data_IF_687876440319
#
_entry.id   IF_687876440319
#
_cell.length_a   1.000
_cell.length_b   1.000
_cell.length_c   1.000
_cell.angle_alpha   90.00
_cell.angle_beta   90.00
_cell.angle_gamma   90.00
#
_symmetry.space_group_name_H-M   'P 1'
#
loop_
_entity.id
_entity.type
_entity.pdbx_description
1 polymer ?
#
# COMPACT_ATOMS: atom_id res chain seq x y z
N UNK A 1 24.22 -2.89 -23.23
CA UNK A 1 22.46 -2.50 -22.52
C UNK A 1 21.65 -2.55 -23.56
N UNK A 2 20.35 -3.67 -23.19
CA UNK A 2 19.35 -3.95 -23.84
C UNK A 2 18.35 -2.54 -24.50
N UNK A 3 17.91 -2.15 -25.55
CA UNK A 3 17.22 -0.74 -25.66
C UNK A 3 16.23 -1.30 -25.44
N UNK A 4 15.67 -0.44 -23.95
CA UNK A 4 14.43 -0.34 -24.40
C UNK A 4 13.35 0.28 -25.02
N UNK A 5 12.07 -0.88 -25.68
CA UNK A 5 11.14 -0.07 -26.49
C UNK A 5 10.76 1.50 -26.25
N UNK A 6 9.51 2.15 -26.73
CA UNK A 6 9.07 3.02 -26.81
C UNK A 6 7.73 3.20 -25.31
N UNK A 7 7.56 2.48 -25.06
CA UNK A 7 6.56 1.98 -23.91
C UNK A 7 7.41 1.80 -22.52
N UNK A 8 8.51 1.25 -22.29
CA UNK A 8 9.18 1.17 -21.16
C UNK A 8 9.87 1.87 -20.50
N UNK A 9 10.50 2.72 -22.07
CA UNK A 9 10.97 3.97 -21.53
C UNK A 9 10.10 5.15 -20.87
N UNK A 10 9.23 5.59 -21.72
CA UNK A 10 8.01 6.36 -21.14
C UNK A 10 7.32 6.27 -20.00
N UNK A 11 6.44 4.76 -19.54
CA UNK A 11 6.30 4.48 -18.16
C UNK A 11 7.25 4.74 -17.38
N UNK A 12 8.81 4.82 -17.20
CA UNK A 12 10.02 4.48 -16.61
C UNK A 12 10.40 6.02 -16.45
N UNK A 13 9.86 7.27 -17.31
CA UNK A 13 9.90 8.60 -16.93
C UNK A 13 8.97 8.99 -15.88
N UNK A 14 7.94 8.45 -16.27
CA UNK A 14 6.95 8.29 -15.79
C UNK A 14 6.78 8.04 -14.10
N UNK A 15 7.20 6.81 -13.90
CA UNK A 15 7.06 6.64 -12.60
C UNK A 15 8.31 7.39 -11.53
N UNK A 16 9.39 7.07 -12.13
CA UNK A 16 10.46 8.28 -11.83
C UNK A 16 10.15 9.42 -11.70
N UNK A 17 9.33 10.26 -12.34
CA UNK A 17 8.21 11.81 -11.82
C UNK A 17 7.96 11.41 -10.87
N UNK A 18 6.61 10.09 -10.64
CA UNK A 18 6.08 9.63 -9.80
C UNK A 18 6.72 9.85 -8.07
N UNK A 19 8.08 8.78 -8.18
CA UNK A 19 8.85 8.74 -7.06
C UNK A 19 9.15 9.81 -6.50
N UNK A 20 9.69 10.93 -7.40
CA UNK A 20 10.33 11.90 -6.69
C UNK A 20 8.86 12.61 -6.08
N UNK A 21 7.66 13.06 -6.64
CA UNK A 21 6.49 13.52 -5.91
C UNK A 21 6.15 12.85 -4.60
N UNK A 22 6.49 11.44 -4.55
CA UNK A 22 5.69 10.90 -3.29
C UNK A 22 6.95 10.88 -2.03
N UNK A 23 8.31 11.38 -2.76
CA UNK A 23 9.30 11.38 -1.26
C UNK A 23 8.87 12.81 -0.93
N UNK A 24 8.50 13.87 -2.02
CA UNK A 24 8.07 15.19 -1.32
C UNK A 24 7.10 15.07 -0.01
N UNK A 25 5.91 14.35 -0.57
CA UNK A 25 4.61 14.12 0.49
C UNK A 25 5.05 13.44 1.51
N UNK A 26 6.21 12.58 1.38
CA UNK A 26 6.83 11.75 3.05
C UNK A 26 6.66 12.21 4.17
N UNK A 27 7.07 13.52 4.07
CA UNK A 27 7.16 14.45 5.40
C UNK A 27 6.59 15.48 5.87
N UNK A 28 5.60 16.22 4.68
CA UNK A 28 4.66 16.67 4.50
C UNK A 28 3.31 15.89 5.71
N UNK A 29 3.52 14.48 5.14
CA UNK A 29 2.01 13.64 5.81
C UNK A 29 2.64 13.42 7.44
N UNK A 30 3.59 13.26 7.63
CA UNK A 30 4.69 12.83 9.26
C UNK A 30 4.13 14.21 9.79
N UNK A 31 4.43 15.42 8.62
CA UNK A 31 4.02 17.05 9.75
C UNK A 31 2.60 17.11 9.67
N UNK A 32 1.60 16.41 9.09
CA UNK A 32 0.05 16.67 8.88
C UNK A 32 -0.57 15.85 9.96
N UNK A 33 0.10 14.54 10.35
CA UNK A 33 -0.14 13.52 11.26
C UNK A 33 0.65 13.92 12.14
N UNK A 34 1.39 14.87 12.89
CA UNK A 34 1.65 15.37 14.23
C UNK A 34 1.14 16.70 14.80
N UNK A 35 0.59 17.38 13.96
CA UNK A 35 0.12 18.51 13.93
C UNK A 35 -1.45 18.23 14.17
N UNK A 36 -2.32 17.05 13.45
CA UNK A 36 -3.65 16.88 13.38
C UNK A 36 -3.70 16.14 14.99
N UNK A 37 -2.72 15.34 15.67
CA UNK A 37 -2.70 14.53 16.63
C UNK A 37 -2.42 15.97 17.72
N UNK A 38 -1.51 16.97 17.85
CA UNK A 38 -1.70 17.98 18.27
C UNK A 38 -2.51 18.84 18.56
N UNK A 39 -3.67 19.46 17.70
CA UNK A 39 -4.71 19.68 17.50
C UNK A 39 -5.94 18.73 18.19
N UNK A 40 -6.13 17.64 17.83
CA UNK A 40 -7.07 16.55 18.27
C UNK A 40 -7.01 16.92 19.99
N UNK A 41 -5.36 16.34 20.43
CA UNK A 41 -5.59 16.63 22.07
C UNK A 41 -5.57 18.19 22.90
N UNK A 42 -5.31 19.08 21.86
CA UNK A 42 -5.98 19.90 22.43
C UNK A 42 -7.45 20.23 22.83
N UNK A 43 -7.94 19.87 21.71
CA UNK A 43 -9.60 19.46 21.52
C UNK A 43 -9.86 19.04 22.29
N UNK A 44 -9.32 17.93 23.19
CA UNK A 44 -10.17 16.84 23.89
C UNK A 44 -9.39 17.45 25.56
N UNK A 45 -9.07 18.11 25.60
CA UNK A 45 -8.75 19.14 27.10
C UNK A 45 -9.61 20.12 27.06
N UNK A 46 -10.00 20.71 26.05
CA UNK A 46 -10.92 22.18 26.45
C UNK A 46 -9.65 22.97 25.96
N UNK A 47 -9.09 22.82 25.37
CA UNK A 47 -7.78 24.07 25.19
C UNK A 47 -8.14 25.08 23.76
N UNK A 48 -8.21 26.05 23.75
CA UNK A 48 -8.25 26.74 22.61
C UNK A 48 -6.76 26.97 21.49
N UNK A 49 -7.06 26.24 20.24
CA UNK A 49 -6.10 25.79 19.61
C UNK A 49 -5.53 27.77 19.09
N UNK A 50 -4.08 27.37 19.14
CA UNK A 50 -3.88 28.86 18.65
C UNK A 50 -3.74 28.84 17.22
N UNK A 51 -4.06 29.95 16.87
CA UNK A 51 -4.57 30.53 15.67
C UNK A 51 -3.04 30.48 14.71
N UNK A 52 -1.69 30.30 14.57
CA UNK A 52 -0.71 29.75 14.47
C UNK A 52 -0.68 28.51 14.27
N UNK A 53 -0.94 27.12 15.04
CA UNK A 53 -1.39 26.26 14.56
C UNK A 53 -2.15 25.82 13.42
N UNK A 54 -3.02 26.49 13.47
CA UNK A 54 -4.19 26.01 12.77
C UNK A 54 -3.64 26.66 11.29
N UNK A 55 -3.33 27.51 11.37
CA UNK A 55 -2.92 28.30 10.06
C UNK A 55 -2.10 27.27 9.26
N UNK A 56 -0.83 26.79 10.12
CA UNK A 56 0.63 25.80 9.83
C UNK A 56 -0.42 24.67 9.11
N UNK A 57 -1.40 23.96 10.17
CA UNK A 57 -1.77 22.62 10.24
C UNK A 57 -2.60 22.98 8.72
N UNK A 58 -3.87 23.92 8.06
CA UNK A 58 -3.90 24.32 7.10
C UNK A 58 -3.07 24.29 5.58
N UNK A 59 -2.23 24.98 5.67
CA UNK A 59 -1.06 25.33 4.49
C UNK A 59 -0.24 23.82 4.42
N UNK A 60 0.38 23.67 5.15
CA UNK A 60 0.92 22.14 5.25
C UNK A 60 -0.34 20.50 4.60
N UNK A 61 -1.74 20.51 5.19
CA UNK A 61 -2.94 20.19 4.04
C UNK A 61 -2.98 20.57 2.90
N UNK A 62 -2.90 21.90 2.61
CA UNK A 62 -2.47 22.10 1.29
C UNK A 62 -1.74 21.74 0.21
N UNK A 63 -0.44 22.11 0.84
CA UNK A 63 0.99 21.33 0.36
C UNK A 63 0.35 19.83 -0.09
N UNK A 64 -0.05 18.80 1.15
CA UNK A 64 -0.13 17.67 0.96
C UNK A 64 -0.80 17.42 -0.49
N UNK A 65 -2.02 18.02 -0.03
CA UNK A 65 -3.23 17.73 -1.55
C UNK A 65 -2.91 18.06 -2.61
N UNK A 66 -1.84 19.24 -2.61
CA UNK A 66 -1.34 19.74 -3.84
C UNK A 66 -0.67 18.44 -4.81
N UNK A 67 0.86 17.89 -3.85
CA UNK A 67 1.61 17.03 -4.33
C UNK A 67 0.90 15.83 -4.55
N UNK A 68 -0.29 15.23 -3.53
CA UNK A 68 -0.80 13.80 -3.81
C UNK A 68 -1.69 14.18 -5.31
N UNK A 69 -2.07 15.49 -5.06
CA UNK A 69 -2.97 15.83 -6.74
C UNK A 69 -2.30 15.04 -8.03
N UNK A 70 -1.01 15.87 -8.03
CA UNK A 70 -0.05 15.58 -8.85
C UNK A 70 0.47 14.15 -9.11
N UNK A 71 0.85 13.71 -7.86
CA UNK A 71 1.58 11.59 -7.80
C UNK A 71 -0.04 11.26 -8.37
N UNK A 72 -0.84 11.50 -8.25
CA UNK A 72 -2.52 10.52 -8.79
C UNK A 72 -2.32 10.84 -10.18
N UNK A 73 -2.47 12.12 -10.93
CA UNK A 73 -2.53 12.30 -12.00
C UNK A 73 -1.41 11.65 -12.81
N UNK A 74 -0.23 11.03 -12.47
CA UNK A 74 1.01 10.35 -12.89
C UNK A 74 0.28 9.06 -13.02
N UNK A 75 -0.39 8.49 -12.07
CA UNK A 75 -0.56 7.50 -11.86
C UNK A 75 -2.08 7.18 -12.55
N UNK A 76 -3.08 7.92 -12.97
CA UNK A 76 -4.18 7.51 -13.32
C UNK A 76 -3.30 7.71 -14.86
N UNK A 77 -2.35 8.14 -15.41
CA UNK A 77 -1.92 8.63 -16.59
C UNK A 77 -1.54 7.26 -17.07
N UNK A 78 -0.08 6.89 -16.53
CA UNK A 78 0.26 5.44 -16.38
C UNK A 78 -0.74 4.23 -16.70
N UNK A 79 -1.85 4.38 -15.80
CA UNK A 79 -2.48 3.21 -16.29
C UNK A 79 -3.55 3.04 -17.24
N UNK A 80 -3.78 5.00 -17.91
CA UNK A 80 -4.03 4.85 -19.05
C UNK A 80 -3.78 4.02 -20.08
N UNK A 81 -1.99 4.38 -19.79
CA UNK A 81 -1.24 3.57 -21.30
C UNK A 81 -1.58 1.96 -21.18
N UNK A 82 -2.14 0.78 -20.05
CA UNK A 82 -1.98 -0.26 -20.35
C UNK A 82 -4.08 -0.53 -21.10
N UNK A 83 -4.47 0.25 -21.00
CA UNK A 83 -6.18 0.28 -21.26
C UNK A 83 -5.84 0.67 -22.40
N UNK A 84 -5.42 1.86 -23.19
CA UNK A 84 -5.15 2.38 -24.68
C UNK A 84 -4.67 1.37 -25.43
N UNK A 85 -3.37 0.47 -24.55
CA UNK A 85 -3.06 -0.60 -25.78
C UNK A 85 -3.26 -1.74 -25.77
N UNK A 86 -4.68 -1.91 -25.03
CA UNK A 86 -5.72 -2.68 -24.97
C UNK A 86 -6.84 -2.62 -26.00
N UNK A 87 -7.23 -1.01 -26.51
CA UNK A 87 -7.99 -0.59 -27.13
C UNK A 87 -7.92 -0.63 -28.52
N UNK A 88 -8.86 -1.64 -29.76
CA UNK A 88 -8.26 -1.56 -30.87
C UNK A 88 -8.28 -0.18 -31.79
N UNK A 89 -8.98 0.55 -31.21
CA UNK A 89 -9.35 2.42 -32.03
C UNK A 89 -8.35 2.95 -31.09
N UNK A 90 -7.64 2.24 -30.42
CA UNK A 90 -6.10 3.94 -29.99
C UNK A 90 -5.35 3.53 -31.00
N UNK A 91 -4.37 4.57 -30.97
CA UNK A 91 -3.37 4.88 -32.22
C UNK A 91 -2.33 4.38 -31.26
N UNK A 92 -2.23 3.98 -30.08
CA UNK A 92 -1.23 2.80 -29.88
C UNK A 92 -1.69 1.53 -29.15
N UNK A 93 -2.64 1.15 -29.91
CA UNK A 93 -3.31 -0.40 -29.69
C UNK A 93 -2.17 -1.12 -30.46
N UNK A 94 -1.83 -2.52 -29.10
CA UNK A 94 -0.91 -3.59 -29.11
C UNK A 94 -1.44 -4.22 -28.49
N UNK A 95 -1.69 -5.10 -28.91
CA UNK A 95 -2.92 -6.40 -28.34
C UNK A 95 -1.63 -7.63 -27.46
N UNK A 96 -0.45 -7.80 -28.06
CA UNK A 96 0.81 -8.27 -27.25
C UNK A 96 1.10 -7.63 -26.20
N UNK A 97 0.99 -6.39 -26.06
CA UNK A 97 1.86 -5.53 -24.84
C UNK A 97 0.45 -5.70 -23.91
N UNK A 98 -0.87 -5.75 -24.11
CA UNK A 98 -2.37 -5.88 -22.90
C UNK A 98 -2.19 -7.35 -22.55
N UNK A 99 -1.99 -8.10 -23.30
CA UNK A 99 -1.95 -9.56 -23.37
C UNK A 99 -0.84 -9.55 -22.13
N UNK A 100 0.07 -9.74 -22.66
CA UNK A 100 1.14 -9.78 -21.97
C UNK A 100 1.24 -9.19 -20.25
N UNK A 101 1.24 -8.00 -20.20
CA UNK A 101 0.72 -7.52 -19.30
C UNK A 101 0.13 -8.04 -18.27
N UNK A 102 -1.33 -8.85 -19.15
CA UNK A 102 -2.49 -9.18 -18.08
C UNK A 102 -1.71 -10.73 -17.66
N UNK A 103 -1.30 -11.15 -18.56
CA UNK A 103 -0.71 -12.50 -18.06
C UNK A 103 0.51 -12.48 -17.10
N UNK A 104 1.36 -11.75 -17.19
CA UNK A 104 2.58 -11.50 -16.27
C UNK A 104 1.91 -10.90 -14.71
N UNK A 105 0.83 -10.47 -14.87
CA UNK A 105 -0.24 -9.61 -13.97
C UNK A 105 -0.74 -11.04 -12.99
N UNK A 106 -1.25 -12.16 -13.86
CA UNK A 106 -1.86 -13.21 -13.01
C UNK A 106 -1.04 -14.07 -12.65
N UNK A 107 -0.37 -14.34 -13.66
CA UNK A 107 1.16 -15.01 -13.28
C UNK A 107 1.74 -14.56 -11.58
N UNK A 108 1.98 -13.23 -11.96
CA UNK A 108 2.79 -12.74 -9.98
C UNK A 108 1.76 -13.34 -9.25
N UNK A 109 0.54 -12.75 -9.40
CA UNK A 109 -0.01 -12.33 -8.73
C UNK A 109 -0.75 -14.29 -7.53
N UNK A 110 -0.51 -15.16 -8.47
CA UNK A 110 -0.93 -16.76 -8.50
C UNK A 110 0.52 -16.94 -7.54
N UNK A 111 1.50 -16.67 -7.86
CA UNK A 111 2.85 -17.03 -7.40
C UNK A 111 2.88 -16.30 -5.92
N UNK A 112 2.33 -15.30 -5.32
CA UNK A 112 2.22 -14.83 -4.08
C UNK A 112 1.46 -15.52 -3.22
N UNK A 113 -0.04 -15.41 -4.00
CA UNK A 113 -0.97 -16.28 -3.38
C UNK A 113 -0.86 -17.72 -2.82
N UNK A 114 0.29 -18.82 -3.90
CA UNK A 114 1.27 -19.98 -3.26
C UNK A 114 2.25 -19.88 -2.21
N UNK A 115 2.68 -18.66 -2.31
CA UNK A 115 4.14 -18.62 -1.38
C UNK A 115 3.17 -17.82 -0.54
N UNK A 116 2.18 -17.35 0.33
CA UNK A 116 1.90 -17.05 1.56
C UNK A 116 0.60 -18.23 1.96
N UNK A 117 0.11 -19.01 0.70
CA UNK A 117 -1.00 -19.96 1.41
C UNK A 117 -0.11 -21.10 2.09
N UNK A 118 1.26 -21.42 1.03
CA UNK A 118 2.69 -22.30 1.97
C UNK A 118 2.94 -22.02 3.09
N UNK A 119 2.70 -20.72 3.87
CA UNK A 119 3.21 -20.09 4.96
C UNK A 119 2.18 -20.19 6.14
N UNK A 120 1.06 -20.70 5.83
CA UNK A 120 -0.35 -21.21 6.40
C UNK A 120 -1.25 -19.53 6.39
N UNK A 121 -0.80 -18.74 5.51
CA UNK A 121 -2.24 -17.58 5.42
C UNK A 121 -3.12 -18.11 4.82
N UNK A 122 -4.30 -17.18 5.51
CA UNK A 122 -5.20 -17.50 4.57
C UNK A 122 -5.71 -16.68 3.64
N UNK A 123 -6.58 -17.12 2.04
CA UNK A 123 -6.63 -15.70 1.02
C UNK A 123 -7.99 -15.40 1.14
N UNK A 124 -8.92 -14.51 1.49
CA UNK A 124 -10.26 -14.27 1.66
C UNK A 124 -10.62 -13.74 0.37
N UNK A 125 -9.90 -13.35 -0.37
CA UNK A 125 -10.33 -12.18 -1.76
C UNK A 125 -8.74 -11.83 -2.03
N UNK A 126 -9.08 -11.76 -4.10
CA UNK A 126 -8.21 -11.72 -4.53
C UNK A 126 -9.00 -10.93 -5.96
N UNK A 127 -8.07 -9.76 -6.64
CA UNK A 127 -8.77 -9.31 -7.62
C UNK A 127 -7.15 -9.16 -8.63
N UNK A 128 -7.37 -7.99 -9.06
CA UNK A 128 -6.73 -8.30 -10.67
C UNK A 128 -5.23 -7.84 -9.88
N UNK A 129 -5.07 -6.96 -8.88
CA UNK A 129 -3.40 -6.63 -8.11
C UNK A 129 -3.71 -6.53 -6.94
N UNK A 130 -4.60 -7.59 -6.27
CA UNK A 130 -4.38 -7.44 -4.96
C UNK A 130 -4.78 -8.90 -4.17
N UNK A 131 -4.35 -8.99 -3.20
CA UNK A 131 -4.65 -10.27 -2.05
C UNK A 131 -5.10 -9.73 -0.63
N UNK A 132 -6.17 -10.01 -0.77
CA UNK A 132 -6.75 -9.92 1.14
C UNK A 132 -6.72 -11.15 1.67
N UNK A 133 -5.42 -11.24 2.69
CA UNK A 133 -5.04 -12.10 3.65
C UNK A 133 -5.52 -12.19 4.90
N UNK A 134 -5.58 -13.45 5.82
CA UNK A 134 -5.53 -13.81 7.35
C UNK A 134 -4.46 -14.22 7.42
N UNK A 135 -3.97 -13.63 8.41
CA UNK A 135 -3.25 -14.61 9.30
C UNK A 135 -3.70 -15.74 9.39
N UNK A 136 -2.43 -16.56 9.90
CA UNK A 136 -3.18 -18.43 10.84
C UNK A 136 -3.42 -18.36 12.33
N UNK A 137 -4.29 -18.92 12.88
CA UNK A 137 -5.23 -18.79 14.20
C UNK A 137 -4.11 -19.02 15.15
N UNK A 138 -2.90 -19.57 14.71
CA UNK A 138 -2.10 -19.92 15.96
C UNK A 138 -1.37 -18.62 15.92
N UNK A 139 -1.12 -17.07 15.44
CA UNK A 139 -0.95 -15.96 15.46
C UNK A 139 -1.33 -15.53 16.78
N UNK A 140 -2.50 -15.86 17.14
CA UNK A 140 -3.76 -15.30 18.43
C UNK A 140 -3.38 -15.50 19.32
N UNK A 141 -3.32 -17.23 19.34
CA UNK A 141 -3.33 -18.28 20.74
C UNK A 141 -3.09 -17.66 21.97
N UNK A 142 -2.08 -16.23 22.54
CA UNK A 142 -1.89 -15.93 23.45
C UNK A 142 -2.76 -14.84 23.61
N UNK A 143 -3.62 -13.96 22.99
CA UNK A 143 -4.58 -12.80 23.03
C UNK A 143 -5.83 -13.99 23.24
N UNK A 144 -6.26 -15.21 22.28
CA UNK A 144 -7.40 -16.18 22.78
C UNK A 144 -7.17 -16.39 24.16
N UNK A 145 -6.43 -16.60 24.55
CA UNK A 145 -5.82 -17.03 26.13
C UNK A 145 -6.34 -16.01 26.74
N UNK A 146 -5.83 -15.38 27.21
CA UNK A 146 -5.92 -14.24 27.72
C UNK A 146 -7.06 -13.49 28.03
N UNK A 147 -8.39 -13.83 26.55
CA UNK A 147 -9.32 -13.52 26.61
C UNK A 147 -10.43 -14.43 27.14
N UNK A 148 -9.86 -15.55 26.93
CA UNK A 148 -11.34 -16.76 27.35
C UNK A 148 -11.16 -17.56 28.29
N UNK A 149 -9.94 -17.24 28.82
CA UNK A 149 -8.97 -18.42 30.15
C UNK A 149 -10.33 -18.01 31.71
N UNK A 150 -11.67 -17.74 31.63
CA UNK A 150 -12.33 -17.41 32.19
C UNK A 150 -12.35 -16.31 33.16
N UNK A 151 -10.95 -15.78 33.00
CA UNK A 151 -10.27 -15.37 34.53
C UNK A 151 -10.53 -13.43 33.90
N UNK A 152 -11.16 -13.22 32.71
CA UNK A 152 -11.28 -11.71 31.76
C UNK A 152 -9.67 -11.15 32.76
N UNK A 153 -8.73 -11.70 31.95
CA UNK A 153 -7.70 -10.32 32.34
C UNK A 153 -7.33 -9.32 30.94
N UNK A 154 -8.40 -9.32 30.04
CA UNK A 154 -8.54 -8.28 29.22
C UNK A 154 -9.22 -7.82 28.70
N UNK A 155 -10.08 -6.54 28.71
CA UNK A 155 -11.37 -5.93 28.04
C UNK A 155 -11.44 -6.76 26.75
N UNK A 156 -12.80 -7.00 26.00
CA UNK A 156 -12.95 -6.95 24.56
C UNK A 156 -11.80 -5.53 23.56
N UNK A 157 -12.07 -4.30 24.40
CA UNK A 157 -11.39 -3.39 23.16
C UNK A 157 -9.84 -3.85 23.52
N UNK A 158 -8.96 -4.23 24.88
CA UNK A 158 -7.56 -5.05 24.53
C UNK A 158 -7.07 -5.56 24.12
N UNK A 159 -8.45 -7.05 23.85
CA UNK A 159 -8.11 -8.30 22.95
C UNK A 159 -8.05 -7.51 21.51
N UNK A 160 -9.38 -6.97 21.19
CA UNK A 160 -9.39 -6.58 19.54
C UNK A 160 -8.08 -5.51 19.49
N UNK A 161 -7.73 -4.70 20.37
CA UNK A 161 -6.20 -3.90 19.94
C UNK A 161 -4.97 -4.50 20.14
N UNK A 162 -4.72 -5.72 20.84
CA UNK A 162 -3.60 -6.22 20.47
C UNK A 162 -3.72 -7.43 19.74
N UNK A 163 -4.77 -8.22 18.75
CA UNK A 163 -4.84 -8.75 17.95
C UNK A 163 -4.21 -7.39 16.49
N UNK A 164 -5.24 -6.54 16.13
CA UNK A 164 -4.64 -5.82 14.98
C UNK A 164 -3.13 -5.46 15.01
N UNK A 165 -2.29 -5.20 16.70
CA UNK A 165 -0.66 -5.33 16.75
C UNK A 165 -0.64 -6.40 16.41
N UNK A 166 -0.53 -7.28 16.29
CA UNK A 166 0.10 -8.79 15.93
C UNK A 166 -0.08 -9.10 14.60
N UNK A 167 -1.53 -8.90 13.97
CA UNK A 167 -1.75 -8.79 12.97
C UNK A 167 -0.58 -8.02 12.00
N UNK A 168 -0.38 -6.61 12.16
CA UNK A 168 0.22 -5.55 11.60
C UNK A 168 2.06 -5.74 11.64
N UNK A 169 2.26 -6.42 12.63
CA UNK A 169 3.59 -6.74 13.25
C UNK A 169 3.93 -8.34 11.98
N UNK A 170 2.56 -9.08 12.12
CA UNK A 170 3.10 -10.32 11.26
C UNK A 170 2.98 -10.16 9.83
N UNK A 171 1.95 -9.40 9.17
CA UNK A 171 1.85 -8.87 8.05
C UNK A 171 3.35 -7.80 7.43
N UNK A 172 3.94 -7.04 8.22
CA UNK A 172 5.36 -6.35 7.94
C UNK A 172 6.46 -7.27 7.54
N UNK A 173 6.01 -8.36 8.50
CA UNK A 173 7.17 -9.55 8.13
C UNK A 173 7.21 -10.18 7.23
N UNK A 174 5.66 -10.57 6.76
CA UNK A 174 5.16 -11.70 5.13
C UNK A 174 5.60 -10.79 4.45
N UNK A 175 5.15 -9.47 4.21
CA UNK A 175 5.30 -8.30 3.32
C UNK A 175 7.08 -8.03 2.78
N UNK A 176 7.97 -8.28 3.88
CA UNK A 176 9.23 -7.91 3.22
C UNK A 176 9.77 -9.98 2.61
N UNK A 177 9.29 -10.69 3.47
CA UNK A 177 9.58 -11.86 2.79
C UNK A 177 9.00 -12.16 1.29
N UNK A 178 7.42 -11.69 0.77
CA UNK A 178 7.18 -11.67 -0.16
C UNK A 178 8.16 -10.57 -1.35
N UNK A 179 8.37 -9.56 -0.56
CA UNK A 179 9.21 -8.65 -1.38
C UNK A 179 10.53 -9.28 -1.86
N UNK A 180 11.17 -9.85 -0.85
CA UNK A 180 12.46 -10.80 -1.26
C UNK A 180 11.88 -11.74 -2.06
N UNK A 181 10.89 -12.78 -2.23
CA UNK A 181 10.45 -13.84 -2.94
C UNK A 181 10.47 -13.54 -4.19
N UNK A 182 9.33 -12.26 -4.38
CA UNK A 182 9.50 -11.84 -5.78
C UNK A 182 10.60 -10.94 -6.36
N UNK A 183 11.74 -10.68 -5.54
CA UNK A 183 12.63 -10.02 -5.71
C UNK A 183 13.76 -11.53 -7.20
N UNK A 184 13.72 -12.34 -6.11
CA UNK A 184 14.19 -13.41 -6.80
C UNK A 184 13.85 -14.14 -8.06
N UNK A 185 12.41 -14.39 -8.15
CA UNK A 185 11.63 -14.62 -9.18
C UNK A 185 11.74 -13.45 -10.62
N UNK A 186 11.42 -12.43 -9.93
CA UNK A 186 11.47 -11.88 -11.67
C UNK A 186 12.83 -10.94 -11.78
N UNK A 187 13.87 -11.05 -10.78
CA UNK A 187 15.35 -10.55 -10.76
C UNK A 187 15.26 -9.23 -11.30
N UNK A 188 14.04 -8.31 -10.72
CA UNK A 188 14.01 -7.17 -10.34
C UNK A 188 13.16 -6.27 -8.94
N UNK A 189 13.38 -4.79 -8.90
CA UNK A 189 12.72 -4.65 -8.24
C UNK A 189 11.44 -4.04 -8.10
N UNK A 190 11.02 -3.63 -9.34
CA UNK A 190 9.63 -3.49 -9.48
C UNK A 190 8.24 -3.36 -9.26
N UNK A 191 8.04 -4.92 -9.00
CA UNK A 191 7.28 -5.34 -8.06
C UNK A 191 7.18 -5.63 -6.86
N UNK A 192 6.09 -4.92 -6.18
CA UNK A 192 6.85 -4.88 -4.54
C UNK A 192 5.52 -5.60 -3.81
N UNK A 193 4.98 -5.96 -2.94
CA UNK A 193 3.79 -5.48 -1.77
C UNK A 193 3.37 -4.35 -1.52
N UNK A 194 2.44 -3.38 -1.12
CA UNK A 194 1.93 -2.84 -0.42
C UNK A 194 0.96 -3.17 0.31
N UNK A 195 0.53 -2.56 1.39
CA UNK A 195 -0.67 -2.36 2.01
C UNK A 195 -1.69 -1.34 1.17
N UNK A 196 -2.68 -1.44 0.61
CA UNK A 196 -3.90 -0.77 0.33
C UNK A 196 -4.17 0.43 1.27
N UNK A 197 -3.92 1.91 0.30
CA UNK A 197 -3.96 2.95 1.01
C UNK A 197 -5.08 3.06 1.21
#
# INVERSE_FOLDING_TARGET
MEKKGLYPTVLEDLFNKRLELKARLAPLGKKKQQLGKMISSAKERGKKIPESLNLEYSSVCFDYDYWDSKQKALKVYMNTFYGEAGNSLSPIFLRELACGTTTAGKYNLNLVAEFVSRKGFGIKYGDTDSLYLTCPDSCYEKCDLAYNDGKGEISKLEYWTEMVKITMNVMKKLRDQVNAYLRIKSETSYLKMAYEE
#
